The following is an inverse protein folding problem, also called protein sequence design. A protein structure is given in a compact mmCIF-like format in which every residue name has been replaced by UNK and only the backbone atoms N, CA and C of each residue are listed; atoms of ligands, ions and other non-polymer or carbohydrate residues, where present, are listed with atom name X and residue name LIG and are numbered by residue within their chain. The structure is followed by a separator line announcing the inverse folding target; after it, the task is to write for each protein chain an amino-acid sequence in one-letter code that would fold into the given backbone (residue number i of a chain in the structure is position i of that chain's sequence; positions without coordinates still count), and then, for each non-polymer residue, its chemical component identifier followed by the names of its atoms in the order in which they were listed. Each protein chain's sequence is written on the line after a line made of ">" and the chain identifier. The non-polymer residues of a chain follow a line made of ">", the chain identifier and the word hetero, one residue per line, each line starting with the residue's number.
data_IF_373332547382
#
_entry.id   IF_373332547382
#
_cell.length_a   1.000
_cell.length_b   1.000
_cell.length_c   1.000
_cell.angle_alpha   90.00
_cell.angle_beta   90.00
_cell.angle_gamma   90.00
#
_symmetry.space_group_name_H-M   'P 1'
#
loop_
_entity.id
_entity.type
_entity.pdbx_description
1 polymer ?
#
# COMPACT_ATOMS: atom_id res chain seq x y z
N UNK A 1 40.95 74.31 -22.73
CA UNK A 1 40.21 74.30 -23.83
C UNK A 1 39.21 75.43 -24.64
N UNK A 2 39.63 75.94 -25.96
CA UNK A 2 39.07 77.44 -26.01
C UNK A 2 37.67 76.56 -26.72
N UNK A 3 36.45 77.63 -25.77
CA UNK A 3 35.13 77.14 -26.31
C UNK A 3 34.77 78.30 -27.31
N UNK A 4 34.48 77.72 -28.72
CA UNK A 4 34.02 78.43 -29.49
C UNK A 4 32.85 78.34 -29.29
N UNK A 5 32.01 79.81 -29.29
CA UNK A 5 30.56 79.71 -28.94
C UNK A 5 29.66 80.50 -30.39
N UNK A 6 30.85 80.49 -31.18
CA UNK A 6 30.17 81.21 -32.85
C UNK A 6 31.06 80.71 -34.01
N UNK A 7 30.62 80.67 -34.92
CA UNK A 7 31.48 80.76 -36.09
C UNK A 7 32.27 81.39 -36.68
N UNK A 8 33.86 81.55 -36.82
CA UNK A 8 34.29 82.78 -36.91
C UNK A 8 34.45 83.08 -38.63
N UNK A 9 33.18 82.60 -39.18
CA UNK A 9 33.28 82.84 -40.63
C UNK A 9 31.56 83.96 -40.68
N UNK A 10 30.78 83.26 -40.16
CA UNK A 10 29.49 84.00 -40.36
C UNK A 10 29.02 84.71 -39.29
N UNK A 11 29.63 84.07 -37.85
CA UNK A 11 29.33 84.46 -36.43
C UNK A 11 28.40 84.62 -35.86
N UNK A 12 27.58 83.63 -36.43
CA UNK A 12 26.33 82.94 -36.01
C UNK A 12 26.68 82.23 -35.06
N UNK A 13 25.85 81.82 -33.49
CA UNK A 13 25.71 80.80 -33.17
C UNK A 13 25.88 79.35 -32.93
N UNK A 14 27.32 78.48 -32.89
CA UNK A 14 26.69 77.02 -33.10
C UNK A 14 25.31 76.78 -32.34
N UNK A 15 24.47 76.04 -33.26
CA UNK A 15 23.23 75.32 -32.96
C UNK A 15 23.61 73.68 -32.88
N UNK A 16 22.55 72.73 -32.12
CA UNK A 16 22.76 71.52 -32.52
C UNK A 16 22.03 70.87 -34.23
N UNK A 17 21.67 71.83 -34.95
CA UNK A 17 21.43 71.37 -36.46
C UNK A 17 22.36 70.75 -37.22
N UNK A 18 22.07 69.55 -38.06
CA UNK A 18 23.73 69.31 -38.67
C UNK A 18 24.35 70.49 -39.13
N UNK A 19 23.55 71.44 -39.62
CA UNK A 19 24.26 72.46 -40.79
C UNK A 19 25.32 73.73 -40.10
N UNK A 20 24.35 73.97 -38.77
CA UNK A 20 25.02 74.60 -37.96
C UNK A 20 25.49 73.86 -36.88
N UNK A 21 25.93 73.39 -36.49
CA UNK A 21 26.91 71.76 -35.64
C UNK A 21 28.09 72.50 -35.73
N UNK A 22 29.26 72.47 -35.01
CA UNK A 22 30.37 72.77 -34.85
C UNK A 22 31.54 71.57 -35.60
N UNK A 23 31.96 71.51 -36.23
CA UNK A 23 32.96 71.05 -37.14
C UNK A 23 34.64 71.35 -37.25
N UNK A 24 35.68 70.42 -36.86
CA UNK A 24 36.68 70.72 -36.99
C UNK A 24 37.19 70.12 -38.13
N UNK A 25 37.72 70.85 -38.72
CA UNK A 25 38.87 70.71 -39.90
C UNK A 25 40.05 70.21 -39.51
N UNK A 26 41.10 69.53 -40.50
CA UNK A 26 42.17 69.17 -40.51
C UNK A 26 43.30 69.40 -39.57
N UNK A 27 43.40 70.92 -39.77
CA UNK A 27 44.34 72.16 -39.33
C UNK A 27 43.91 72.39 -37.60
N UNK A 28 42.52 71.68 -37.43
CA UNK A 28 41.98 71.74 -35.53
C UNK A 28 41.13 73.55 -35.53
N UNK A 29 40.92 73.89 -36.24
CA UNK A 29 39.65 74.95 -36.53
C UNK A 29 38.70 74.56 -36.81
N UNK A 30 37.54 75.21 -36.14
CA UNK A 30 36.11 74.94 -36.17
C UNK A 30 35.20 76.04 -36.61
N UNK A 31 34.47 75.47 -37.38
CA UNK A 31 33.46 76.21 -38.36
C UNK A 31 31.83 75.50 -38.38
N UNK A 32 31.32 76.40 -38.83
CA UNK A 32 29.93 75.34 -38.91
C UNK A 32 29.56 74.77 -40.42
N UNK A 33 29.07 73.68 -40.65
CA UNK A 33 29.07 72.70 -42.11
C UNK A 33 28.99 74.02 -42.82
N UNK A 34 27.76 74.61 -42.84
CA UNK A 34 27.52 75.51 -44.04
C UNK A 34 28.58 76.55 -44.43
N UNK A 35 29.49 76.91 -43.96
CA UNK A 35 30.94 77.86 -44.30
C UNK A 35 31.83 76.99 -44.74
N UNK A 36 32.13 75.46 -43.64
CA UNK A 36 32.81 74.76 -44.56
C UNK A 36 32.65 74.41 -46.56
N UNK A 37 31.19 74.20 -46.30
CA UNK A 37 30.74 74.00 -47.43
C UNK A 37 30.60 75.07 -48.79
N UNK A 38 30.56 76.11 -48.30
CA UNK A 38 29.97 77.66 -48.80
C UNK A 38 32.03 78.40 -49.43
N UNK A 39 33.08 78.01 -48.65
CA UNK A 39 34.25 78.96 -48.98
C UNK A 39 34.80 77.98 -50.44
N UNK A 40 35.22 78.64 -51.17
CA UNK A 40 36.01 78.09 -52.21
C UNK A 40 37.24 79.62 -52.58
N UNK A 41 38.18 79.02 -52.53
CA UNK A 41 39.38 77.92 -51.54
C UNK A 41 38.78 77.53 -51.16
N UNK A 42 38.55 76.01 -50.93
CA UNK A 42 38.79 74.97 -49.62
C UNK A 42 40.12 75.14 -48.58
N UNK A 43 40.18 76.68 -47.93
CA UNK A 43 41.41 77.01 -47.11
C UNK A 43 40.99 77.62 -46.13
N UNK A 44 41.43 77.19 -45.20
CA UNK A 44 41.01 77.62 -43.40
C UNK A 44 41.26 78.83 -43.39
N UNK A 45 40.03 79.16 -43.01
CA UNK A 45 39.62 80.99 -42.73
C UNK A 45 40.61 81.96 -41.85
N UNK A 46 40.76 80.97 -40.88
CA UNK A 46 42.53 81.14 -39.96
C UNK A 46 43.62 81.08 -39.71
N UNK A 47 43.73 80.10 -40.43
CA UNK A 47 45.22 79.73 -40.94
C UNK A 47 45.89 79.70 -41.97
N UNK A 48 44.75 79.45 -43.44
CA UNK A 48 45.14 78.67 -44.81
C UNK A 48 45.07 77.90 -44.80
N UNK A 49 45.27 76.85 -43.89
CA UNK A 49 45.74 75.84 -44.32
C UNK A 49 44.32 74.79 -45.35
N UNK A 50 44.94 74.02 -46.70
CA UNK A 50 43.96 73.34 -47.06
C UNK A 50 43.09 72.50 -46.13
N UNK A 51 41.99 71.90 -46.77
CA UNK A 51 41.29 71.27 -45.77
C UNK A 51 40.24 70.88 -46.58
N UNK A 52 39.64 69.15 -46.84
CA UNK A 52 38.83 68.54 -47.53
C UNK A 52 37.74 68.25 -46.32
N UNK A 53 36.20 69.02 -46.79
CA UNK A 53 34.97 69.32 -46.15
C UNK A 53 34.84 67.65 -45.71
N UNK A 54 34.62 66.80 -46.28
CA UNK A 54 34.61 65.19 -46.23
C UNK A 54 35.34 64.80 -44.65
N UNK A 55 36.30 65.28 -44.41
CA UNK A 55 36.87 64.94 -43.63
C UNK A 55 36.71 65.67 -42.05
N UNK A 56 36.25 66.74 -42.31
CA UNK A 56 35.66 67.39 -41.29
C UNK A 56 35.06 66.51 -40.19
N UNK A 57 35.37 66.82 -38.96
CA UNK A 57 34.50 66.08 -37.56
C UNK A 57 33.47 66.73 -36.72
N UNK A 58 32.50 66.42 -37.15
CA UNK A 58 31.87 67.39 -36.40
C UNK A 58 32.19 67.27 -34.90
N UNK A 59 31.98 68.12 -33.88
CA UNK A 59 32.52 68.38 -32.92
C UNK A 59 31.03 68.45 -32.12
N UNK A 60 30.26 67.40 -30.99
CA UNK A 60 29.36 67.71 -29.97
C UNK A 60 29.76 68.68 -29.34
N UNK A 61 29.41 69.54 -28.92
CA UNK A 61 29.20 70.38 -27.84
C UNK A 61 29.51 69.27 -27.02
N UNK A 62 30.74 69.45 -25.83
CA UNK A 62 30.60 68.58 -24.91
C UNK A 62 28.98 68.71 -23.79
N UNK A 63 28.40 67.95 -24.12
CA UNK A 63 26.88 67.78 -23.14
C UNK A 63 27.45 68.66 -21.72
N UNK A 64 26.65 69.75 -21.23
CA UNK A 64 27.02 70.11 -20.03
C UNK A 64 27.67 69.25 -18.57
N UNK A 65 28.96 70.03 -18.26
CA UNK A 65 29.45 69.01 -17.46
C UNK A 65 28.90 68.01 -16.06
N UNK A 66 27.24 68.74 -16.03
CA UNK A 66 26.27 67.97 -15.26
C UNK A 66 25.85 66.68 -15.50
N UNK A 67 25.47 66.47 -17.02
CA UNK A 67 25.39 65.33 -17.45
C UNK A 67 26.68 64.32 -17.98
N UNK A 68 27.66 64.47 -18.13
CA UNK A 68 28.61 63.72 -17.77
C UNK A 68 28.97 63.04 -16.41
N UNK A 69 28.59 63.87 -15.50
CA UNK A 69 28.26 63.81 -13.83
C UNK A 69 27.24 62.45 -13.80
N UNK A 70 25.84 62.94 -14.47
CA UNK A 70 25.22 62.03 -14.40
C UNK A 70 25.49 60.84 -14.72
N UNK A 71 25.56 60.72 -15.79
CA UNK A 71 26.19 59.72 -16.56
C UNK A 71 26.93 58.59 -16.08
N UNK A 72 28.28 59.25 -15.01
CA UNK A 72 28.88 58.33 -14.47
C UNK A 72 28.24 58.23 -13.22
N UNK A 73 27.37 58.79 -12.72
CA UNK A 73 26.71 58.21 -11.45
C UNK A 73 25.91 56.69 -12.02
N UNK A 74 24.98 57.11 -13.16
CA UNK A 74 23.80 56.08 -13.69
C UNK A 74 24.78 54.91 -13.88
N UNK A 75 25.95 55.26 -15.08
CA UNK A 75 26.67 54.00 -15.02
C UNK A 75 27.60 53.35 -13.97
N UNK A 76 27.89 53.32 -12.95
CA UNK A 76 28.36 53.51 -11.17
C UNK A 76 27.55 52.80 -10.69
N UNK A 77 26.72 53.10 -10.29
CA UNK A 77 24.63 52.20 -10.15
C UNK A 77 24.65 51.08 -10.51
N UNK A 78 25.04 50.95 -12.37
CA UNK A 78 24.23 49.92 -12.93
C UNK A 78 25.73 48.69 -13.13
N UNK A 79 26.66 49.36 -12.55
CA UNK A 79 27.79 48.59 -12.11
C UNK A 79 28.14 47.79 -11.03
N UNK A 80 27.63 48.27 -10.08
CA UNK A 80 27.43 47.82 -8.81
C UNK A 80 26.08 47.29 -8.39
N UNK A 81 24.89 46.74 -9.22
CA UNK A 81 24.10 46.39 -9.23
C UNK A 81 24.34 45.09 -9.69
N UNK A 82 25.34 45.24 -11.14
CA UNK A 82 25.59 43.85 -11.50
C UNK A 82 26.58 42.99 -10.50
N UNK A 83 27.22 43.59 -9.67
CA UNK A 83 28.89 43.54 -8.90
C UNK A 83 27.52 42.36 -8.13
N UNK A 84 26.73 43.62 -7.10
CA UNK A 84 26.09 42.89 -6.33
C UNK A 84 25.05 41.81 -6.31
N UNK A 85 24.58 41.75 -7.10
CA UNK A 85 23.68 40.65 -7.98
C UNK A 85 22.13 40.99 -7.03
N UNK A 86 22.00 42.01 -6.78
CA UNK A 86 20.86 42.16 -5.68
C UNK A 86 19.62 42.67 -6.89
N UNK A 87 18.36 42.33 -6.56
CA UNK A 87 17.37 42.53 -7.75
C UNK A 87 16.95 44.00 -7.18
N UNK A 88 16.89 44.47 -5.66
CA UNK A 88 16.37 45.75 -5.63
C UNK A 88 17.22 47.18 -6.06
N UNK A 89 18.46 46.44 -6.04
CA UNK A 89 19.19 47.64 -6.33
C UNK A 89 19.55 47.29 -8.40
N UNK A 90 19.10 46.57 -9.23
CA UNK A 90 19.04 46.50 -10.55
C UNK A 90 17.49 47.16 -10.81
N UNK A 91 16.59 47.19 -9.73
CA UNK A 91 15.60 48.37 -9.59
C UNK A 91 15.44 49.62 -10.06
N UNK A 92 16.60 50.60 -8.60
CA UNK A 92 16.88 51.77 -8.71
C UNK A 92 17.57 51.79 -9.99
N UNK A 93 18.69 51.09 -10.15
CA UNK A 93 19.56 51.13 -11.26
C UNK A 93 18.98 51.60 -12.48
N UNK A 94 17.75 50.81 -12.77
CA UNK A 94 16.79 50.95 -14.34
C UNK A 94 15.76 52.10 -14.27
N UNK A 95 15.40 52.50 -12.80
CA UNK A 95 14.72 53.93 -12.30
C UNK A 95 15.62 55.45 -12.47
N UNK A 96 16.94 54.71 -12.25
CA UNK A 96 17.41 55.66 -12.11
C UNK A 96 18.33 56.20 -13.94
N UNK A 97 18.47 55.04 -14.52
CA UNK A 97 18.44 55.71 -16.20
C UNK A 97 17.34 55.57 -16.83
N UNK A 98 16.28 55.82 -16.18
CA UNK A 98 14.88 56.05 -17.18
C UNK A 98 14.97 57.14 -16.78
N UNK A 99 14.59 57.38 -15.43
CA UNK A 99 14.58 59.19 -14.83
C UNK A 99 15.76 59.90 -15.80
N UNK A 100 16.68 59.35 -15.94
CA UNK A 100 18.21 60.43 -16.72
C UNK A 100 17.72 60.20 -18.27
N UNK A 101 16.86 59.32 -19.12
CA UNK A 101 16.65 59.40 -19.95
C UNK A 101 15.45 59.91 -20.39
N UNK A 102 14.51 60.19 -19.47
CA UNK A 102 13.14 60.99 -19.95
C UNK A 102 13.80 63.00 -19.50
N UNK A 103 14.72 63.06 -19.33
CA UNK A 103 15.34 64.53 -19.02
C UNK A 103 15.79 65.17 -20.50
N UNK A 104 15.50 63.81 -21.52
CA UNK A 104 15.43 64.44 -23.15
C UNK A 104 16.55 64.54 -23.78
N UNK A 105 17.85 63.48 -23.13
CA UNK A 105 19.02 63.43 -23.42
C UNK A 105 18.81 62.42 -25.24
N UNK A 106 18.37 62.69 -25.99
CA UNK A 106 18.02 62.42 -27.61
C UNK A 106 19.78 61.40 -27.79
N UNK A 107 20.66 61.60 -27.44
CA UNK A 107 22.14 61.22 -27.87
C UNK A 107 22.29 59.82 -27.28
N UNK A 108 21.33 59.44 -26.81
CA UNK A 108 21.97 57.97 -26.39
C UNK A 108 20.72 56.51 -26.51
N UNK A 109 20.71 56.30 -27.66
CA UNK A 109 20.30 55.26 -28.69
C UNK A 109 20.72 53.26 -27.81
N UNK A 110 21.72 53.73 -27.12
CA UNK A 110 22.83 52.42 -26.90
C UNK A 110 22.17 52.79 -25.65
N UNK A 111 21.86 53.86 -24.57
CA UNK A 111 21.49 53.49 -23.16
C UNK A 111 20.03 52.81 -22.71
N UNK A 112 19.20 53.27 -23.89
CA UNK A 112 17.66 53.15 -24.19
C UNK A 112 18.24 51.15 -24.13
N UNK A 113 19.03 50.84 -25.33
CA UNK A 113 19.41 49.48 -25.57
C UNK A 113 19.51 48.83 -23.87
N UNK A 114 20.30 49.65 -23.27
CA UNK A 114 20.76 48.85 -22.01
C UNK A 114 19.92 48.54 -21.07
N UNK A 115 18.59 49.66 -21.01
CA UNK A 115 17.33 49.65 -19.74
C UNK A 115 16.70 48.71 -20.18
N UNK A 116 16.71 47.92 -21.65
CA UNK A 116 15.53 47.50 -22.10
C UNK A 116 16.33 45.54 -21.73
N UNK A 117 17.44 45.84 -22.27
CA UNK A 117 18.31 44.52 -21.44
C UNK A 117 17.94 44.45 -20.32
N UNK A 118 18.50 45.90 -19.16
CA UNK A 118 18.67 45.11 -17.79
C UNK A 118 17.01 44.72 -17.61
N UNK A 119 15.85 45.08 -18.18
CA UNK A 119 14.51 44.43 -17.60
C UNK A 119 14.58 43.29 -17.81
N UNK A 120 14.92 42.92 -19.35
CA UNK A 120 14.82 41.58 -19.66
C UNK A 120 15.41 40.70 -18.84
N UNK A 121 16.58 41.20 -18.17
CA UNK A 121 17.55 40.10 -17.56
C UNK A 121 16.93 40.06 -16.19
N UNK A 122 16.31 41.12 -15.50
CA UNK A 122 16.00 41.19 -14.15
C UNK A 122 14.65 40.23 -14.10
N UNK A 123 13.71 40.43 -15.37
CA UNK A 123 12.26 39.59 -15.73
C UNK A 123 12.78 38.37 -15.78
N UNK A 124 13.67 37.75 -17.02
CA UNK A 124 14.32 36.37 -16.48
C UNK A 124 14.96 35.79 -15.32
N UNK A 125 15.94 36.83 -14.17
CA UNK A 125 16.17 36.21 -13.28
C UNK A 125 15.13 36.19 -11.78
N UNK A 126 14.11 36.83 -12.14
CA UNK A 126 13.19 36.78 -11.26
C UNK A 126 11.85 35.03 -11.78
N UNK A 127 12.05 35.05 -12.72
CA UNK A 127 11.45 33.89 -13.37
C UNK A 127 12.06 32.35 -13.20
N UNK A 128 13.56 32.19 -12.78
CA UNK A 128 14.16 31.33 -12.66
C UNK A 128 14.85 31.04 -11.03
N UNK A 129 14.61 32.05 -10.12
CA UNK A 129 14.53 32.52 -8.77
C UNK A 129 12.63 30.94 -8.45
N UNK A 130 11.94 32.30 -9.11
CA UNK A 130 10.47 31.27 -8.94
C UNK A 130 11.12 29.70 -9.20
N UNK A 131 11.11 29.66 -10.48
CA UNK A 131 11.11 28.35 -10.87
C UNK A 131 12.10 27.36 -9.69
N UNK A 132 12.99 27.76 -9.46
CA UNK A 132 13.84 27.25 -8.66
C UNK A 132 13.08 26.90 -6.80
N UNK A 133 12.54 28.13 -6.69
CA UNK A 133 11.70 28.27 -5.23
C UNK A 133 10.28 27.16 -5.48
N UNK A 134 10.00 26.67 -6.77
CA UNK A 134 8.64 25.76 -7.27
C UNK A 134 9.19 24.39 -7.38
N UNK A 135 11.36 24.45 -7.43
CA UNK A 135 11.66 23.23 -7.73
C UNK A 135 12.07 22.23 -6.31
N UNK A 136 12.60 23.16 -5.35
CA UNK A 136 12.36 22.83 -4.02
C UNK A 136 11.47 22.61 -3.64
N UNK A 137 10.22 23.17 -3.73
CA UNK A 137 9.23 22.50 -3.16
C UNK A 137 8.47 20.94 -3.81
N UNK A 138 8.77 21.21 -5.04
CA UNK A 138 8.51 19.70 -5.47
C UNK A 138 9.60 18.59 -4.96
N UNK A 139 10.45 18.78 -4.77
CA UNK A 139 11.94 17.99 -4.23
C UNK A 139 11.02 17.44 -2.70
N UNK A 140 10.69 18.70 -1.74
CA UNK A 140 9.98 18.08 -0.73
C UNK A 140 8.75 17.44 -0.56
N UNK A 141 7.67 17.88 -1.80
CA UNK A 141 6.88 16.72 -1.87
C UNK A 141 7.41 15.70 -2.62
N UNK A 142 8.46 15.40 -3.40
CA UNK A 142 8.69 13.99 -3.48
C UNK A 142 9.32 13.10 -2.00
N UNK A 143 9.99 13.83 -1.37
CA UNK A 143 10.71 12.83 -0.15
C UNK A 143 9.52 12.91 0.81
N UNK A 144 8.26 13.38 0.80
CA UNK A 144 7.10 13.54 1.79
C UNK A 144 6.40 12.01 1.04
N UNK A 145 6.55 11.86 -0.26
CA UNK A 145 6.24 10.86 -0.70
C UNK A 145 6.68 9.56 -0.80
N UNK A 146 8.18 9.69 -0.91
CA UNK A 146 9.27 8.32 -0.32
C UNK A 146 8.77 7.62 0.93
N UNK A 147 8.97 9.10 1.84
CA UNK A 147 8.42 8.33 2.87
C UNK A 147 6.97 7.64 3.43
N UNK A 148 5.95 8.09 2.74
CA UNK A 148 4.65 7.93 2.95
C UNK A 148 4.85 6.13 2.07
N UNK A 149 5.39 6.20 1.38
CA UNK A 149 5.66 4.85 0.85
C UNK A 149 6.52 3.45 1.29
N UNK A 150 7.23 4.32 1.82
CA UNK A 150 7.85 3.58 3.03
C UNK A 150 7.18 2.60 4.31
N UNK A 151 6.38 3.75 4.42
CA UNK A 151 5.29 3.24 5.55
C UNK A 151 4.75 2.10 5.27
N UNK A 152 3.50 2.71 3.90
CA UNK A 152 3.19 1.97 2.92
C UNK A 152 3.46 0.38 2.74
N UNK A 153 5.06 0.28 2.73
CA UNK A 153 6.11 -1.15 2.35
C UNK A 153 5.83 -1.15 3.91
N UNK A 154 6.21 -0.85 4.71
CA UNK A 154 6.03 -1.80 6.32
C UNK A 154 5.17 -2.42 6.19
N UNK A 155 3.77 -1.82 6.17
CA UNK A 155 2.50 -1.91 6.38
C UNK A 155 2.38 -3.34 5.99
N UNK A 156 2.69 -3.02 4.84
CA UNK A 156 1.97 -4.42 3.67
C UNK A 156 2.75 -5.88 3.98
N UNK A 157 4.21 -5.56 4.59
CA UNK A 157 5.08 -6.57 5.26
C UNK A 157 4.27 -7.10 6.44
N UNK A 158 4.08 -6.51 7.44
CA UNK A 158 3.63 -6.67 8.70
C UNK A 158 2.29 -7.70 8.29
N UNK A 159 1.29 -7.04 7.68
CA UNK A 159 -0.01 -7.41 6.88
C UNK A 159 0.07 -8.86 6.75
N UNK A 160 1.17 -9.34 5.53
CA UNK A 160 1.61 -10.42 4.30
C UNK A 160 2.01 -11.43 5.60
N UNK A 161 2.78 -11.26 7.33
CA UNK A 161 3.49 -11.90 7.90
C UNK A 161 2.27 -12.49 8.56
N UNK A 162 1.08 -11.47 9.08
CA UNK A 162 -0.02 -12.32 10.07
C UNK A 162 -1.11 -13.21 9.57
N UNK A 163 -1.31 -12.70 7.72
CA UNK A 163 -2.14 -13.73 6.62
C UNK A 163 -0.84 -14.87 6.70
N UNK A 164 0.03 -14.92 6.77
CA UNK A 164 0.68 -16.21 6.81
C UNK A 164 0.68 -17.40 8.17
N UNK A 165 0.50 -16.49 9.16
CA UNK A 165 0.62 -16.61 10.64
C UNK A 165 -1.03 -17.25 10.80
N UNK A 166 -2.52 -16.33 10.32
CA UNK A 166 -3.44 -17.06 10.07
C UNK A 166 -3.78 -18.24 9.37
N UNK A 167 -3.28 -17.84 8.09
CA UNK A 167 -2.75 -19.38 7.41
C UNK A 167 -2.70 -20.90 8.44
N UNK A 168 -1.80 -20.69 8.64
CA UNK A 168 -1.00 -21.28 9.48
C UNK A 168 -2.07 -22.24 10.70
N UNK A 169 -2.46 -21.14 11.42
CA UNK A 169 -3.44 -21.58 12.39
C UNK A 169 -4.43 -22.20 11.66
N UNK A 170 -5.10 -21.96 10.98
CA UNK A 170 -6.55 -22.10 9.85
C UNK A 170 -5.89 -23.77 9.44
N UNK A 171 -4.83 -24.10 9.45
CA UNK A 171 -4.58 -25.32 8.71
C UNK A 171 -3.96 -26.42 9.75
N UNK A 172 -3.93 -26.26 10.70
CA UNK A 172 -4.07 -26.70 12.13
C UNK A 172 -5.55 -27.04 12.68
N UNK A 173 -6.56 -26.32 12.54
CA UNK A 173 -7.58 -26.39 12.92
C UNK A 173 -8.19 -27.22 11.71
N UNK A 174 -7.89 -26.92 10.49
CA UNK A 174 -8.57 -27.81 9.83
C UNK A 174 -8.01 -29.40 9.20
N UNK A 175 -6.81 -29.88 10.26
CA UNK A 175 -6.20 -31.40 10.14
C UNK A 175 -6.81 -31.54 11.74
N UNK A 176 -7.09 -31.04 12.51
CA UNK A 176 -8.24 -31.19 13.84
C UNK A 176 -9.51 -31.93 13.52
N UNK A 177 -9.86 -30.78 12.75
CA UNK A 177 -11.69 -31.25 12.27
C UNK A 177 -11.84 -32.53 11.22
N UNK A 178 -10.40 -32.77 10.47
CA UNK A 178 -10.41 -34.12 10.02
C UNK A 178 -10.14 -35.14 10.95
N UNK A 179 -9.73 -35.02 11.93
CA UNK A 179 -9.08 -36.12 12.65
C UNK A 179 -9.90 -36.63 13.64
N UNK A 180 -10.66 -35.71 14.09
CA UNK A 180 -12.16 -35.54 14.68
C UNK A 180 -13.20 -35.92 14.18
N UNK A 181 -13.26 -35.84 12.66
CA UNK A 181 -14.30 -36.53 11.33
C UNK A 181 -13.81 -38.33 11.77
N UNK A 182 -12.76 -38.37 11.21
CA UNK A 182 -12.48 -39.84 11.35
C UNK A 182 -12.28 -40.41 12.51
N UNK A 183 -12.09 -40.10 13.65
CA UNK A 183 -12.66 -40.83 14.82
C UNK A 183 -14.73 -40.66 15.36
N UNK A 184 -14.92 -39.44 14.80
CA UNK A 184 -16.43 -39.97 14.90
C UNK A 184 -17.00 -40.93 14.18
N UNK A 185 -16.49 -40.71 12.81
CA UNK A 185 -16.79 -42.22 11.72
C UNK A 185 -16.22 -43.35 12.53
N UNK A 186 -15.04 -43.52 13.23
CA UNK A 186 -14.97 -44.64 13.79
C UNK A 186 -15.64 -45.12 15.17
N UNK A 187 -15.70 -44.32 15.85
CA UNK A 187 -17.17 -44.75 16.87
C UNK A 187 -18.53 -45.15 16.38
N UNK A 188 -19.30 -44.41 15.85
CA UNK A 188 -20.29 -44.34 14.66
C UNK A 188 -19.99 -46.15 14.51
N UNK A 189 -18.95 -46.71 13.67
CA UNK A 189 -18.92 -47.60 13.44
C UNK A 189 -18.89 -48.85 14.66
N UNK A 190 -18.33 -48.46 15.63
CA UNK A 190 -18.20 -49.23 17.06
C UNK A 190 -19.48 -49.18 17.01
N UNK A 191 -20.99 -48.41 17.75
CA UNK A 191 -22.18 -48.23 18.06
C UNK A 191 -22.43 -49.14 17.22
N UNK A 192 -22.39 -49.30 15.78
CA UNK A 192 -23.20 -50.05 14.48
C UNK A 192 -23.27 -51.06 15.29
N UNK A 193 -21.72 -51.83 15.04
CA UNK A 193 -21.43 -52.83 15.85
C UNK A 193 -22.10 -53.41 16.54
N UNK A 194 -22.31 -52.78 18.26
CA UNK A 194 -22.76 -53.57 19.26
C UNK A 194 -24.36 -53.03 19.51
N UNK A 195 -25.03 -52.40 18.03
CA UNK A 195 -26.39 -52.49 18.04
C UNK A 195 -26.64 -53.92 17.62
N UNK A 196 -25.64 -54.53 16.63
CA UNK A 196 -25.92 -55.94 16.28
C UNK A 196 -25.43 -56.72 17.36
N UNK A 197 -24.74 -56.62 17.78
CA UNK A 197 -24.67 -57.37 18.96
C UNK A 197 -25.57 -57.57 20.14
N UNK A 198 -26.31 -56.32 20.44
CA UNK A 198 -27.60 -56.37 20.95
C UNK A 198 -28.29 -56.80 20.22
N UNK A 199 -28.90 -57.15 19.65
CA UNK A 199 -29.85 -57.68 18.46
C UNK A 199 -29.16 -59.00 18.68
N UNK A 200 -28.61 -59.77 18.58
CA UNK A 200 -28.27 -60.65 18.33
C UNK A 200 -28.90 -61.54 19.83
N UNK A 201 -28.11 -60.93 20.87
CA UNK A 201 -28.04 -61.27 22.26
C UNK A 201 -30.21 -61.30 22.60
N UNK A 202 -30.36 -60.06 22.19
CA UNK A 202 -31.83 -60.04 22.76
C UNK A 202 -32.94 -61.34 22.10
N UNK A 203 -32.05 -61.84 20.38
CA UNK A 203 -32.64 -63.13 20.11
C UNK A 203 -31.85 -64.43 20.73
N UNK A 204 -30.96 -64.36 20.56
CA UNK A 204 -30.76 -65.48 22.26
C UNK A 204 -31.60 -65.74 23.29
N UNK A 205 -31.53 -64.47 23.98
CA UNK A 205 -32.60 -64.43 25.31
C UNK A 205 -33.92 -64.94 24.26
N UNK A 206 -34.47 -64.85 23.76
CA UNK A 206 -36.14 -65.39 23.29
C UNK A 206 -35.63 -66.66 23.11
N UNK A 207 -34.65 -67.46 22.62
CA UNK A 207 -34.12 -68.59 21.98
C UNK A 207 -34.48 -69.11 23.21
N UNK A 208 -33.72 -68.71 24.32
CA UNK A 208 -33.48 -69.48 25.46
C UNK A 208 -34.64 -69.53 26.42
N UNK A 209 -35.19 -68.50 26.42
CA UNK A 209 -36.70 -68.53 27.16
C UNK A 209 -37.28 -69.63 26.42
N UNK A 210 -37.44 -69.55 25.28
CA UNK A 210 -38.72 -71.00 24.38
C UNK A 210 -37.93 -71.99 25.29
N UNK A 211 -36.77 -72.20 25.34
CA UNK A 211 -36.13 -73.93 26.02
C UNK A 211 -36.73 -73.74 26.86
N UNK A 212 -36.18 -73.03 28.03
CA UNK A 212 -36.91 -73.09 29.38
C UNK A 212 -38.10 -73.23 29.86
N UNK A 213 -38.91 -72.64 28.72
CA UNK A 213 -40.43 -72.98 28.74
C UNK A 213 -41.08 -74.34 28.48
N UNK A 214 -40.50 -75.20 27.17
CA UNK A 214 -40.34 -75.90 26.46
C UNK A 214 -39.64 -77.50 28.07
N UNK A 215 -38.63 -77.08 28.59
CA UNK A 215 -38.07 -77.79 30.02
C UNK A 215 -39.06 -78.06 30.91
N UNK A 216 -39.93 -76.74 31.13
CA UNK A 216 -40.28 -76.76 32.25
C UNK A 216 -42.61 -77.46 31.72
N UNK A 217 -42.45 -77.54 30.43
CA UNK A 217 -43.03 -78.36 29.63
C UNK A 217 -43.25 -79.54 30.34
N UNK A 218 -41.80 -80.35 29.68
CA UNK A 218 -41.93 -81.96 29.99
C UNK A 218 -41.78 -81.98 31.24
N UNK A 219 -41.31 -81.33 31.98
CA UNK A 219 -40.95 -81.31 33.69
C UNK A 219 -42.63 -81.64 34.00
N UNK A 220 -43.73 -80.70 34.09
CA UNK A 220 -44.57 -80.88 34.22
C UNK A 220 -44.98 -82.12 33.76
N UNK A 221 -45.17 -82.54 32.63
CA UNK A 221 -46.00 -83.57 32.07
C UNK A 221 -45.39 -85.21 32.60
N UNK A 222 -43.94 -85.09 33.37
CA UNK A 222 -43.42 -86.18 33.94
C UNK A 222 -43.80 -86.45 35.02
N UNK A 223 -44.44 -85.35 35.98
CA UNK A 223 -44.41 -85.56 37.70
C UNK A 223 -46.11 -85.65 36.88
N UNK A 224 -47.18 -85.57 36.45
CA UNK A 224 -48.16 -85.71 35.66
C UNK A 224 -48.09 -87.51 35.80
N UNK A 225 -47.10 -88.15 34.60
CA UNK A 225 -46.96 -89.20 34.74
C UNK A 225 -46.56 -90.14 35.88
N UNK A 226 -45.87 -89.92 36.74
CA UNK A 226 -45.32 -90.42 37.85
C UNK A 226 -46.33 -90.05 38.50
N UNK A 227 -47.54 -89.03 38.82
CA UNK A 227 -48.78 -89.01 39.63
C UNK A 227 -49.35 -90.24 39.02
N UNK A 228 -49.60 -90.67 37.67
CA UNK A 228 -50.39 -91.17 36.99
C UNK A 228 -50.43 -92.61 37.37
N UNK A 229 -48.69 -93.16 37.35
CA UNK A 229 -48.03 -93.96 37.56
C UNK A 229 -48.24 -94.65 39.14
N UNK A 230 -48.45 -93.57 40.00
CA UNK A 230 -48.77 -94.02 41.69
C UNK A 230 -49.92 -94.40 41.79
N UNK A 231 -51.31 -93.45 41.37
CA UNK A 231 -52.49 -93.72 41.40
C UNK A 231 -53.05 -95.04 40.87
N UNK A 232 -52.16 -95.57 39.87
CA UNK A 232 -52.76 -96.83 38.93
C UNK A 232 -51.88 -97.98 39.91
N UNK A 233 -51.02 -97.80 40.44
CA UNK A 233 -50.22 -98.68 41.37
C UNK A 233 -51.29 -99.20 42.89
N UNK A 234 -51.60 -97.95 43.22
CA UNK A 234 -52.29 -97.76 43.87
C UNK A 234 -53.80 -98.67 43.77
N UNK A 235 -54.65 -98.26 42.35
CA UNK A 235 -55.73 -99.10 42.09
C UNK A 235 -55.38 -100.56 41.48
N UNK A 236 -54.52 -100.87 40.95
CA UNK A 236 -53.58 -102.17 40.99
C UNK A 236 -53.60 -103.00 42.38
N UNK A 237 -52.93 -102.30 43.23
CA UNK A 237 -52.87 -102.97 44.84
C UNK A 237 -54.05 -103.34 45.18
N UNK A 238 -55.16 -102.32 44.96
CA UNK A 238 -56.53 -102.41 45.86
C UNK A 238 -57.35 -103.59 45.40
N UNK A 239 -57.37 -103.14 43.67
CA UNK A 239 -57.82 -104.76 42.78
C UNK A 239 -56.86 -106.18 43.29
N UNK A 240 -55.70 -106.20 43.66
CA UNK A 240 -54.98 -107.04 43.95
C UNK A 240 -55.34 -107.66 45.68
N UNK A 241 -55.20 -106.97 46.42
CA UNK A 241 -56.03 -106.92 47.83
C UNK A 241 -57.16 -107.74 47.59
N UNK A 242 -58.14 -107.08 46.72
CA UNK A 242 -59.60 -107.74 46.84
C UNK A 242 -59.88 -109.51 46.19
N UNK A 243 -58.84 -109.05 45.02
CA UNK A 243 -58.69 -110.93 44.45
C UNK A 243 -58.26 -111.68 45.74
N UNK A 244 -56.90 -110.95 46.61
CA UNK A 244 -56.85 -111.77 47.44
C UNK A 244 -57.87 -112.40 48.69
N UNK A 245 -58.97 -111.26 48.50
CA UNK A 245 -59.74 -111.58 49.83
C UNK A 245 -60.87 -112.80 48.98
N UNK A 246 -61.45 -112.43 47.51
CA UNK A 246 -61.91 -113.58 46.98
C UNK A 246 -61.59 -114.59 46.70
N UNK A 247 -60.06 -115.10 46.48
CA UNK A 247 -59.66 -115.99 46.48
C UNK A 247 -59.44 -116.87 48.19
N UNK A 248 -59.40 -116.50 48.89
CA UNK A 248 -59.44 -116.82 50.21
C UNK A 248 -61.05 -117.40 50.95
N UNK A 249 -62.15 -116.57 50.00
CA UNK A 249 -63.42 -117.36 50.42
C UNK A 249 -63.97 -118.83 49.48
N UNK A 250 -62.87 -118.59 47.98
CA UNK A 250 -63.04 -119.77 47.63
C UNK A 250 -62.31 -120.96 48.18
N UNK A 251 -61.15 -120.58 48.81
CA UNK A 251 -60.57 -121.96 49.71
C UNK A 251 -60.87 -122.51 50.97
N UNK A 252 -60.90 -124.12 50.79
CA UNK A 252 -61.39 -124.69 52.05
C UNK A 252 -60.22 -124.72 53.31
N UNK A 253 -60.40 -124.90 54.29
CA UNK A 253 -59.73 -124.44 55.22
C UNK A 253 -58.22 -125.84 55.40
N UNK A 254 -57.12 -125.25 54.60
CA UNK A 254 -56.31 -126.43 54.82
C UNK A 254 -55.84 -126.57 56.19
N UNK A 255 -56.29 -128.16 56.69
CA UNK A 255 -55.80 -128.50 58.12
C UNK A 255 -54.00 -128.14 58.26
N UNK A 256 -53.88 -127.44 59.33
CA UNK A 256 -52.30 -126.91 59.93
C UNK A 256 -51.36 -128.71 59.86
N UNK A 257 -50.17 -128.55 59.18
CA UNK A 257 -49.06 -128.75 59.01
C UNK A 257 -47.99 -128.32 59.24
N UNK A 258 -47.15 -129.00 60.04
CA UNK A 258 -46.04 -128.99 61.17
C UNK A 258 -44.60 -127.58 60.78
N UNK A 259 -44.57 -126.76 61.73
CA UNK A 259 -43.18 -126.45 61.54
C UNK A 259 -41.74 -126.66 60.92
N UNK A 260 -41.20 -126.34 59.93
CA UNK A 260 -39.96 -126.82 59.28
C UNK A 260 -39.21 -125.22 59.23
N UNK A 261 -38.17 -125.34 59.84
CA UNK A 261 -36.54 -124.78 59.56
C UNK A 261 -36.55 -123.55 58.64
N UNK A 262 -35.93 -122.74 59.76
CA UNK A 262 -35.57 -121.45 58.97
C UNK A 262 -34.31 -121.96 58.39
N UNK A 263 -34.38 -120.52 57.55
CA UNK A 263 -33.16 -120.50 56.33
C UNK A 263 -32.91 -118.93 56.40
N UNK A 264 -32.62 -118.28 56.76
CA UNK A 264 -31.44 -116.58 56.46
C UNK A 264 -30.83 -117.02 55.54
N UNK A 265 -31.13 -116.31 54.30
CA UNK A 265 -30.43 -115.64 52.95
C UNK A 265 -29.95 -114.35 52.85
N UNK A 266 -28.54 -114.13 53.60
CA UNK A 266 -27.83 -113.10 53.30
C UNK A 266 -27.49 -112.41 52.10
N UNK A 267 -28.02 -111.70 51.15
CA UNK A 267 -27.67 -111.09 49.50
C UNK A 267 -27.99 -109.65 49.96
N UNK A 268 -26.52 -108.81 49.21
CA UNK A 268 -25.29 -108.98 49.05
C UNK A 268 -25.41 -107.14 48.03
N UNK A 269 -25.64 -106.29 49.11
CA UNK A 269 -25.46 -104.86 48.01
C UNK A 269 -23.85 -104.90 47.62
N UNK A 270 -24.04 -104.77 46.29
CA UNK A 270 -22.78 -104.17 45.92
C UNK A 270 -23.00 -103.19 44.56
N UNK A 271 -22.66 -102.05 44.83
CA UNK A 271 -22.54 -100.66 43.64
C UNK A 271 -23.40 -100.48 43.20
#
# INVERSE_FOLDING_TARGET
>A
MLVFDNCPTCFEDFTPEPERAPYSISCGHVFCLLCLESQDPKLCALCRDPFVTREARRIYPSLNLDDAHDAARVEEAVIKAIDDCQPERFENAAKLMQKWLDKGSAAHASFQSTVVRLHTYMKTMNRLSKAYGDMVQYEAVVRSLDDQKKLFDEERTTLQEDVVKERSKLEVVEKECQDLHKELKRRNSEVARWKTTCRDLERDVVELKEELSYVDQVARLSKESAHNHETDALRWRKRYEQAIVELAEIRPPLKRAPSIGALSFTTGYAF
#
